data_IF_289128978910
#
_entry.id   IF_289128978910
#
_cell.length_a   1.000
_cell.length_b   1.000
_cell.length_c   1.000
_cell.angle_alpha   90.00
_cell.angle_beta   90.00
_cell.angle_gamma   90.00
#
_symmetry.space_group_name_H-M   'P 1'
#
loop_
_entity.id
_entity.type
_entity.pdbx_description
1 polymer ?
#
# COMPACT_ATOMS: atom_id res chain seq x y z
N UNK A 1 -10.84 0.38 -21.40
CA UNK A 1 -10.90 -0.89 -21.29
C UNK A 1 -10.35 -1.22 -19.79
N UNK A 2 -11.26 -2.00 -19.12
CA UNK A 2 -10.17 -2.07 -18.16
C UNK A 2 -9.12 -3.44 -18.37
N UNK A 3 -7.73 -2.79 -17.73
CA UNK A 3 -6.80 -3.99 -17.73
C UNK A 3 -6.96 -5.19 -17.69
N UNK A 4 -5.91 -5.84 -17.86
CA UNK A 4 -6.02 -7.48 -17.56
C UNK A 4 -5.18 -7.49 -16.00
N UNK A 5 -5.75 -8.59 -15.12
CA UNK A 5 -4.83 -8.27 -13.89
C UNK A 5 -3.47 -8.43 -14.34
N UNK A 6 -3.16 -9.52 -15.22
CA UNK A 6 -1.49 -9.57 -15.35
C UNK A 6 -0.64 -8.52 -15.61
N UNK A 7 -1.07 -7.57 -16.45
CA UNK A 7 -0.92 -6.38 -16.83
C UNK A 7 -0.59 -5.01 -15.86
N UNK A 8 -1.00 -5.64 -14.73
CA UNK A 8 -0.69 -4.51 -13.25
C UNK A 8 0.43 -5.14 -12.63
N UNK A 9 0.77 -6.25 -12.36
CA UNK A 9 1.29 -6.55 -11.62
C UNK A 9 2.54 -6.79 -11.87
N UNK A 10 3.42 -6.16 -10.86
CA UNK A 10 4.91 -6.17 -10.99
C UNK A 10 5.47 -7.57 -11.05
N UNK A 11 5.10 -8.17 -9.76
CA UNK A 11 6.07 -9.50 -9.53
C UNK A 11 5.55 -10.81 -11.02
N UNK A 12 4.65 -10.22 -12.11
CA UNK A 12 4.34 -11.17 -13.13
C UNK A 12 5.51 -10.07 -14.29
N UNK A 13 5.95 -9.56 -14.46
CA UNK A 13 6.79 -8.84 -15.33
C UNK A 13 7.73 -9.11 -15.14
N UNK A 14 8.81 -9.16 -16.65
CA UNK A 14 10.05 -9.65 -17.25
C UNK A 14 10.64 -7.85 -17.04
N UNK A 15 12.07 -8.07 -16.68
CA UNK A 15 12.87 -6.72 -16.51
C UNK A 15 12.66 -5.77 -16.99
N UNK A 16 12.32 -5.87 -18.46
CA UNK A 16 12.24 -5.36 -20.37
C UNK A 16 11.20 -4.38 -20.02
N UNK A 17 10.10 -5.26 -19.44
CA UNK A 17 8.67 -4.58 -19.34
C UNK A 17 8.61 -3.72 -18.67
N UNK A 18 9.11 -3.95 -17.21
CA UNK A 18 9.40 -3.26 -15.85
C UNK A 18 9.69 -1.68 -16.52
N UNK A 19 11.39 -1.57 -17.31
CA UNK A 19 11.90 -0.59 -18.13
C UNK A 19 10.48 -0.20 -19.06
N UNK A 20 10.17 -0.70 -19.84
CA UNK A 20 8.98 0.02 -20.33
C UNK A 20 8.09 0.78 -19.91
N UNK A 21 7.73 0.59 -18.32
CA UNK A 21 6.59 0.83 -18.07
C UNK A 21 7.33 2.64 -17.30
N UNK A 22 8.15 2.22 -16.54
CA UNK A 22 9.06 3.33 -16.26
C UNK A 22 9.33 4.43 -17.52
N UNK A 23 9.53 4.29 -18.65
CA UNK A 23 9.71 5.11 -19.90
C UNK A 23 8.76 5.49 -20.05
N UNK A 24 7.62 4.97 -20.02
CA UNK A 24 6.08 5.52 -20.14
C UNK A 24 5.78 6.33 -18.96
N UNK A 25 6.24 6.62 -18.09
CA UNK A 25 6.18 7.67 -16.90
C UNK A 25 4.65 7.21 -15.89
N UNK A 26 5.51 5.39 -15.86
CA UNK A 26 4.35 4.70 -15.19
C UNK A 26 4.37 5.06 -13.36
N UNK A 27 3.08 4.37 -12.58
CA UNK A 27 3.25 4.50 -11.42
C UNK A 27 2.98 3.49 -10.80
N UNK A 28 4.31 3.32 -9.66
CA UNK A 28 3.99 2.12 -9.15
C UNK A 28 3.22 2.20 -7.57
N UNK A 29 2.74 1.22 -7.22
CA UNK A 29 1.57 1.48 -6.55
C UNK A 29 2.04 -0.02 -5.41
N UNK A 30 1.77 0.34 -3.73
CA UNK A 30 2.81 -0.18 -2.68
C UNK A 30 1.73 -0.48 -2.20
N UNK A 31 1.23 -1.55 -2.18
CA UNK A 31 0.21 -2.14 -0.72
C UNK A 31 1.01 -2.37 0.26
N UNK A 32 0.59 -1.74 1.44
CA UNK A 32 1.31 -2.03 2.57
C UNK A 32 -0.33 -2.69 3.84
N UNK A 33 0.12 -3.37 4.34
CA UNK A 33 -1.29 -3.77 5.53
C UNK A 33 -0.43 -3.96 6.74
N UNK A 34 -1.12 -4.81 7.46
CA UNK A 34 -0.30 -5.55 8.90
C UNK A 34 -1.13 -7.21 9.32
N UNK A 35 0.05 -7.73 9.69
CA UNK A 35 -0.51 -9.27 10.22
C UNK A 35 -0.91 -9.20 11.96
N UNK A 36 -2.57 -8.68 11.70
CA UNK A 36 -3.08 -8.09 13.25
C UNK A 36 -4.63 -9.23 13.64
N UNK A 37 -4.60 -9.05 14.97
CA UNK A 37 -6.20 -9.77 15.38
C UNK A 37 -7.49 -8.75 14.62
N UNK A 38 -8.41 -9.21 14.06
CA UNK A 38 -9.48 -8.66 13.73
C UNK A 38 -10.84 -9.11 14.14
N UNK A 39 -11.45 -9.31 15.22
CA UNK A 39 -12.03 -9.96 16.25
C UNK A 39 -11.74 -11.54 15.88
N UNK A 40 -13.09 -12.18 16.23
CA UNK A 40 -13.29 -13.58 16.51
C UNK A 40 -13.82 -14.23 14.83
N UNK A 41 -13.99 -13.39 13.79
CA UNK A 41 -14.49 -13.67 12.70
C UNK A 41 -14.17 -13.26 11.25
N UNK A 42 -12.78 -12.02 11.39
CA UNK A 42 -11.81 -12.13 10.19
C UNK A 42 -10.65 -12.73 10.29
N UNK A 43 -9.70 -12.58 9.10
CA UNK A 43 -8.25 -13.35 9.24
C UNK A 43 -7.32 -12.32 9.93
N UNK A 44 -6.15 -12.90 10.34
CA UNK A 44 -5.33 -11.78 10.26
C UNK A 44 -4.51 -11.04 9.48
N UNK A 45 -4.66 -11.05 8.13
CA UNK A 45 -4.07 -10.89 7.20
C UNK A 45 -5.16 -9.78 6.48
N UNK A 46 -6.12 -9.07 7.22
CA UNK A 46 -7.47 -8.62 6.95
C UNK A 46 -6.72 -7.25 6.32
N UNK A 47 -5.85 -6.91 6.66
CA UNK A 47 -5.39 -5.57 6.11
C UNK A 47 -4.88 -5.83 4.86
N UNK A 48 -3.68 -6.53 5.23
CA UNK A 48 -3.10 -7.00 3.64
C UNK A 48 -3.85 -7.17 2.93
N UNK A 49 -4.76 -8.05 2.67
CA UNK A 49 -6.24 -8.00 1.89
C UNK A 49 -6.78 -7.41 1.04
N UNK A 50 -7.41 -6.05 2.15
CA UNK A 50 -7.54 -5.11 1.67
C UNK A 50 -6.88 -4.53 1.11
N UNK A 51 -5.95 -3.34 1.29
CA UNK A 51 -4.81 -2.70 0.66
C UNK A 51 -4.50 -3.57 -0.49
N UNK A 52 -4.54 -4.96 -0.60
CA UNK A 52 -4.13 -5.69 -1.83
C UNK A 52 -5.09 -5.52 -3.11
N UNK A 53 -6.11 -5.82 -2.62
CA UNK A 53 -7.76 -5.53 -3.18
C UNK A 53 -7.52 -4.20 -3.73
N UNK A 54 -7.48 -2.73 -3.06
CA UNK A 54 -7.80 -1.50 -3.36
C UNK A 54 -6.48 -0.96 -4.58
N UNK A 55 -5.38 -1.69 -3.88
CA UNK A 55 -4.46 -0.93 -4.92
C UNK A 55 -4.33 -1.71 -6.40
N UNK A 56 -5.35 -3.12 -6.83
CA UNK A 56 -5.40 -3.61 -7.62
C UNK A 56 -6.57 -2.90 -8.94
N UNK A 57 -7.98 -3.07 -8.01
CA UNK A 57 -8.67 -2.20 -8.38
C UNK A 57 -8.30 -0.86 -9.09
N UNK A 58 -7.97 -0.20 -8.69
CA UNK A 58 -7.25 1.55 -8.70
C UNK A 58 -6.66 0.92 -10.01
N UNK A 59 -5.53 0.11 -9.71
CA UNK A 59 -4.44 0.30 -10.57
C UNK A 59 -5.33 -0.43 -12.28
N UNK A 60 -6.17 -1.51 -12.64
CA UNK A 60 -7.45 -2.08 -13.41
C UNK A 60 -8.10 -0.30 -13.90
N UNK A 61 -8.77 0.26 -12.91
CA UNK A 61 -9.49 1.49 -13.76
C UNK A 61 -8.51 2.53 -14.01
N UNK A 62 -7.19 2.51 -14.02
CA UNK A 62 -6.67 3.65 -14.49
C UNK A 62 -5.79 3.20 -15.62
N UNK A 63 -6.92 3.38 -16.92
CA UNK A 63 -7.01 3.32 -18.26
C UNK A 63 -5.89 4.29 -18.90
N UNK A 64 -5.43 4.78 -18.75
CA UNK A 64 -4.83 5.45 -19.50
C UNK A 64 -3.36 5.88 -18.98
N UNK A 65 -3.36 5.35 -17.84
CA UNK A 65 -1.95 5.52 -17.09
C UNK A 65 -1.31 4.33 -16.63
N UNK A 66 -0.02 4.11 -17.04
CA UNK A 66 1.31 2.46 -17.12
C UNK A 66 0.86 2.57 -15.68
N UNK A 67 0.19 1.43 -14.98
CA UNK A 67 0.28 1.34 -13.18
C UNK A 67 1.00 -0.27 -13.10
N UNK A 68 1.60 -0.11 -11.89
CA UNK A 68 1.99 -1.59 -11.49
C UNK A 68 2.22 -1.51 -10.09
N UNK A 69 1.62 -3.18 -9.71
CA UNK A 69 1.26 -2.70 -8.09
C UNK A 69 2.32 -3.57 -7.66
N UNK A 70 3.20 -3.46 -6.58
CA UNK A 70 4.26 -4.61 -6.19
C UNK A 70 4.06 -5.48 -5.70
N UNK A 71 4.27 -6.70 -5.09
CA UNK A 71 3.64 -7.29 -3.53
C UNK A 71 3.80 -6.39 -2.73
N UNK A 72 2.54 -7.73 -2.09
CA UNK A 72 1.88 -6.75 -0.93
C UNK A 72 2.97 -6.84 0.50
N UNK A 73 3.20 -5.39 0.97
CA UNK A 73 4.02 -5.63 2.36
C UNK A 73 3.12 -5.78 3.74
N UNK A 74 2.82 -7.59 4.16
CA UNK A 74 2.55 -7.31 5.01
C UNK A 74 2.83 -7.14 6.41
N UNK A 75 3.70 -6.47 7.00
CA UNK A 75 4.19 -6.44 7.83
C UNK A 75 3.84 -4.88 8.20
N UNK A 76 3.35 -4.55 9.32
CA UNK A 76 3.46 -2.95 9.38
C UNK A 76 3.62 -2.65 11.05
N UNK A 77 2.94 -1.86 12.02
CA UNK A 77 3.54 -1.69 13.13
C UNK A 77 1.83 -1.78 13.95
N UNK A 78 1.50 -2.67 14.94
CA UNK A 78 0.90 -3.23 15.16
C UNK A 78 1.17 -3.55 16.72
N UNK A 79 1.52 -2.93 17.89
CA UNK A 79 2.28 -2.76 19.12
C UNK A 79 1.38 -3.17 19.89
N UNK A 80 0.09 -2.21 19.43
CA UNK A 80 -1.21 -2.57 20.54
C UNK A 80 -2.04 -3.55 20.30
N UNK A 81 -1.63 -4.64 19.14
CA UNK A 81 -2.26 -5.85 18.49
C UNK A 81 -1.53 -7.22 19.75
N UNK A 82 -0.83 -6.27 20.41
CA UNK A 82 1.14 -8.03 20.92
C UNK A 82 0.10 -8.35 21.89
N UNK A 83 -0.75 -8.03 22.50
CA UNK A 83 -2.00 -8.94 23.61
C UNK A 83 -2.31 -10.44 23.07
N UNK A 84 -2.89 -10.12 21.46
CA UNK A 84 -3.39 -11.07 20.32
C UNK A 84 -2.47 -11.72 20.05
N UNK A 85 -3.10 -13.13 19.99
CA UNK A 85 -2.26 -14.92 19.19
C UNK A 85 -2.00 -13.85 17.75
N UNK A 86 -0.78 -14.10 16.55
CA UNK A 86 -0.70 -14.30 16.14
C UNK A 86 -0.43 -13.05 15.13
N UNK A 87 -0.34 -11.64 15.67
CA UNK A 87 0.43 -10.15 15.70
C UNK A 87 1.76 -10.69 15.57
N UNK A 88 2.32 -10.03 14.55
CA UNK A 88 3.43 -9.86 13.82
C UNK A 88 3.97 -8.37 13.69
N UNK A 89 4.70 -7.47 14.35
CA UNK A 89 4.86 -5.99 14.17
C UNK A 89 5.89 -5.43 14.03
N UNK A 90 6.41 -4.54 12.99
CA UNK A 90 7.56 -4.02 13.06
C UNK A 90 8.06 -2.67 14.37
N UNK A 91 9.02 -2.57 14.27
CA UNK A 91 9.49 -1.37 15.11
C UNK A 91 9.36 -0.22 14.09
N UNK A 92 9.25 0.93 14.32
CA UNK A 92 9.50 2.24 13.45
C UNK A 92 9.92 2.22 12.44
N UNK A 93 11.69 2.30 13.45
CA UNK A 93 12.85 2.46 12.52
C UNK A 93 13.13 1.26 11.18
N UNK A 94 12.48 0.29 11.26
CA UNK A 94 12.13 -1.50 10.57
C UNK A 94 11.77 -0.66 9.81
N UNK A 95 10.59 -0.36 9.63
CA UNK A 95 9.37 0.19 8.49
C UNK A 95 9.82 1.27 7.37
N UNK A 96 10.61 2.42 7.98
CA UNK A 96 10.75 3.60 7.66
C UNK A 96 11.97 3.31 6.65
N UNK A 97 13.19 2.26 7.35
CA UNK A 97 14.10 1.71 6.73
C UNK A 97 13.98 0.58 5.20
N UNK A 98 12.96 0.20 5.28
CA UNK A 98 12.34 -0.98 4.37
C UNK A 98 11.62 0.06 3.51
N UNK A 99 10.57 1.12 3.49
CA UNK A 99 10.32 1.94 2.78
C UNK A 99 11.52 2.56 1.81
N UNK A 100 12.42 3.22 2.85
CA UNK A 100 13.59 3.71 2.30
C UNK A 100 14.32 3.06 0.88
N UNK A 101 14.51 1.68 1.38
CA UNK A 101 15.38 1.07 0.34
C UNK A 101 14.25 0.71 -0.80
N UNK A 102 12.96 0.53 -0.52
CA UNK A 102 11.94 0.31 -1.64
C UNK A 102 12.27 1.22 -2.97
N UNK A 103 11.90 2.28 -2.07
CA UNK A 103 11.57 3.59 -2.94
C UNK A 103 12.95 3.55 -3.66
N UNK A 104 14.07 4.19 -3.01
CA UNK A 104 15.05 3.81 -3.30
C UNK A 104 15.39 3.32 -4.90
N UNK A 105 15.37 1.96 -4.87
CA UNK A 105 15.28 0.73 -5.78
C UNK A 105 14.14 1.77 -7.14
N UNK A 106 13.18 1.82 -6.39
CA UNK A 106 12.12 1.85 -7.64
C UNK A 106 12.55 3.20 -8.66
N UNK A 107 12.86 4.50 -7.98
CA UNK A 107 13.86 5.37 -8.13
C UNK A 107 14.35 5.19 -9.26
N UNK A 108 15.74 3.90 -8.45
CA UNK A 108 16.91 4.07 -9.89
C UNK A 108 16.39 2.96 -10.88
N UNK A 109 15.16 2.46 -11.03
CA UNK A 109 14.78 1.82 -12.20
C UNK A 109 14.06 3.02 -12.84
N UNK A 110 13.98 3.84 -12.42
CA UNK A 110 13.70 5.32 -13.45
C UNK A 110 11.80 5.65 -13.16
N UNK A 111 11.27 4.83 -12.00
CA UNK A 111 10.52 5.30 -11.49
C UNK A 111 10.34 6.74 -10.76
N UNK A 112 9.21 7.75 -11.27
CA UNK A 112 8.99 9.12 -10.83
C UNK A 112 8.28 9.17 -9.98
N UNK A 113 7.27 7.97 -9.81
CA UNK A 113 5.68 8.03 -9.02
C UNK A 113 5.74 6.53 -8.11
N UNK A 114 5.78 6.94 -7.10
CA UNK A 114 5.27 6.08 -5.94
C UNK A 114 3.91 6.53 -5.21
N UNK A 115 3.36 5.46 -5.00
CA UNK A 115 1.84 5.80 -4.50
C UNK A 115 1.79 4.32 -3.37
N UNK A 116 2.10 4.45 -1.98
CA UNK A 116 2.14 3.71 -0.85
C UNK A 116 0.45 3.66 -0.47
N UNK A 117 -0.04 2.42 -0.57
CA UNK A 117 -1.64 1.87 -0.52
C UNK A 117 -2.17 1.78 1.30
N UNK A 118 -2.91 2.23 2.19
CA UNK A 118 -2.28 1.24 3.14
C UNK A 118 -3.72 1.15 3.50
N UNK A 119 -3.43 -0.04 4.49
CA UNK A 119 -4.79 -0.93 5.19
C UNK A 119 -5.03 -1.02 6.50
N UNK A 120 -3.72 -0.33 6.79
CA UNK A 120 -3.58 -0.23 8.10
C UNK A 120 -3.87 0.85 9.32
N UNK A 121 -5.14 1.19 9.80
CA UNK A 121 -4.80 2.37 10.74
C UNK A 121 -3.16 2.69 11.46
N UNK A 122 -2.88 1.91 12.07
CA UNK A 122 -0.96 2.02 12.77
C UNK A 122 -0.32 2.64 11.77
N UNK A 123 0.07 2.24 10.40
CA UNK A 123 0.86 2.58 9.72
C UNK A 123 0.86 3.66 9.29
N UNK A 124 -0.95 4.40 9.48
CA UNK A 124 -0.59 6.27 8.62
C UNK A 124 -0.11 7.15 9.13
N UNK A 125 0.24 7.50 10.12
CA UNK A 125 1.12 8.89 10.85
C UNK A 125 2.43 8.20 10.18
N UNK A 126 3.05 6.98 10.14
CA UNK A 126 4.53 6.95 9.87
C UNK A 126 4.59 7.09 8.69
N UNK A 127 3.60 6.11 7.71
CA UNK A 127 3.80 6.77 5.88
C UNK A 127 3.79 7.69 5.65
N UNK A 128 2.86 8.55 6.67
CA UNK A 128 2.38 9.88 6.22
C UNK A 128 4.00 10.89 5.58
N UNK A 129 4.50 10.58 7.32
CA UNK A 129 5.84 11.54 7.64
C UNK A 129 6.76 10.36 6.53
N UNK A 130 7.34 9.33 6.09
CA UNK A 130 7.61 8.96 5.52
C UNK A 130 8.12 9.45 3.67
N UNK A 131 6.45 9.48 3.27
CA UNK A 131 6.36 9.76 2.35
C UNK A 131 6.71 11.37 1.95
N UNK A 132 6.93 12.08 3.15
CA UNK A 132 6.89 13.49 2.83
C UNK A 132 8.69 13.48 3.09
N UNK A 133 9.52 12.93 3.47
CA UNK A 133 10.24 12.76 3.64
C UNK A 133 11.26 12.55 2.28
N UNK A 134 11.08 11.09 2.10
CA UNK A 134 11.45 10.81 0.62
C UNK A 134 11.21 10.74 -0.43
N UNK A 135 9.85 11.82 -0.83
CA UNK A 135 9.71 13.20 -1.60
C UNK A 135 10.72 13.78 -1.73
N UNK A 136 10.71 14.62 -0.36
CA UNK A 136 11.90 15.50 -0.70
C UNK A 136 13.25 14.87 -0.87
N UNK A 137 13.75 13.80 -0.43
CA UNK A 137 15.23 13.66 -0.61
C UNK A 137 15.16 12.93 -1.81
N UNK A 138 14.26 11.90 -2.25
CA UNK A 138 14.58 11.52 -4.04
C UNK A 138 14.05 12.90 -5.13
N UNK A 139 13.16 13.29 -4.65
CA UNK A 139 12.67 14.42 -5.76
C UNK A 139 11.97 14.06 -6.54
N UNK A 140 11.05 13.14 -5.59
CA UNK A 140 10.20 12.46 -6.96
C UNK A 140 8.62 12.39 -5.97
N UNK A 141 7.87 12.21 -6.90
CA UNK A 141 6.39 12.03 -6.84
C UNK A 141 6.08 10.88 -5.45
N UNK A 142 6.30 11.08 -4.33
CA UNK A 142 6.08 9.88 -3.32
C UNK A 142 4.53 10.12 -2.38
N UNK A 143 3.53 9.14 -2.97
CA UNK A 143 2.73 9.81 -1.62
C UNK A 143 2.06 8.09 -0.99
N UNK A 144 1.62 8.22 0.04
CA UNK A 144 0.87 7.91 0.96
C UNK A 144 -0.40 8.05 1.00
N UNK A 145 -1.71 6.80 0.87
CA UNK A 145 -3.16 7.16 1.33
C UNK A 145 -3.16 5.72 2.10
N UNK A 146 -4.04 6.40 3.13
CA UNK A 146 -4.81 4.66 3.95
C UNK A 146 -6.41 4.95 3.30
N UNK A 147 -6.50 3.73 2.18
CA UNK A 147 -8.00 3.44 1.15
C UNK A 147 -8.96 3.99 1.78
N UNK A 148 -9.31 3.01 3.44
CA UNK A 148 -10.76 3.79 3.51
C UNK A 148 -10.82 5.34 4.26
N UNK A 149 -10.47 6.11 4.27
CA UNK A 149 -9.51 7.39 4.61
C UNK A 149 -10.61 8.29 3.56
N UNK A 150 -10.30 7.29 2.14
CA UNK A 150 -11.21 8.20 0.71
C UNK A 150 -12.63 7.84 0.46
N UNK A 151 -12.86 6.79 1.24
CA UNK A 151 -14.34 6.22 1.00
C UNK A 151 -15.26 6.37 2.32
N UNK A 152 -15.05 7.07 3.63
CA UNK A 152 -15.10 7.14 5.12
C UNK A 152 -16.98 7.98 4.79
N UNK A 153 -17.07 8.44 3.61
CA UNK A 153 -18.62 8.89 3.61
C UNK A 153 -19.24 7.89 2.92
N UNK A 154 -19.21 6.53 2.64
CA UNK A 154 -19.86 5.55 2.01
C UNK A 154 -19.80 4.32 2.79
N UNK A 155 -18.98 4.18 3.84
CA UNK A 155 -18.72 3.44 4.93
C UNK A 155 -19.45 3.85 5.53
N UNK A 156 -19.85 4.84 6.04
CA UNK A 156 -20.87 5.26 6.81
C UNK A 156 -22.04 5.54 6.73
N UNK A 157 -22.12 4.97 5.25
CA UNK A 157 -23.74 4.74 5.45
C UNK A 157 -23.62 3.02 4.81
N UNK A 158 -23.17 2.41 5.00
CA UNK A 158 -23.38 0.81 4.99
C UNK A 158 -23.01 0.42 6.21
N UNK A 159 -22.58 1.32 6.99
CA UNK A 159 -22.22 0.62 8.75
C UNK A 159 -23.68 0.68 9.15
N UNK A 160 -24.17 -0.58 9.90
CA UNK A 160 -25.28 -0.91 10.33
C UNK A 160 -25.33 0.07 12.11
N UNK A 161 -24.82 0.54 12.65
CA UNK A 161 -23.95 1.00 13.61
C UNK A 161 -23.02 2.09 13.69
N UNK A 162 -23.22 3.37 13.69
CA UNK A 162 -22.36 4.27 13.97
C UNK A 162 -21.08 4.05 15.08
N UNK A 163 -20.11 4.35 15.17
CA UNK A 163 -19.31 4.29 16.53
C UNK A 163 -19.02 2.79 17.12
N UNK A 164 -19.67 1.35 16.37
CA UNK A 164 -18.53 0.04 16.92
C UNK A 164 -17.26 0.00 16.26
N UNK A 165 -16.52 0.67 16.43
CA UNK A 165 -15.19 0.63 15.99
C UNK A 165 -14.71 -0.31 17.07
N UNK A 166 -13.95 -1.69 16.70
CA UNK A 166 -13.40 -2.70 17.73
C UNK A 166 -11.67 -2.10 17.87
#
# INVERSE_FOLDING_TARGET
>A
LVKAERDILWAERTRAEIAAYAQRGGVVVVPIGSIEQHGLHLPIDTDCHTAEYAARTAARLAEDLPVLVTPTIPFGISPHHMAFGGTITLRLETLLRLLTDLCECLVAHGFERVLIVNGHGGNAQALGAAALELRHRLDRQIRAVTWFDLVHPTMDAVRGRPGTEI
#
